data_IF_231996154558
#
_entry.id   IF_231996154558
#
_cell.length_a   1.000
_cell.length_b   1.000
_cell.length_c   1.000
_cell.angle_alpha   90.00
_cell.angle_beta   90.00
_cell.angle_gamma   90.00
#
_symmetry.space_group_name_H-M   'P 1'
#
loop_
_entity.id
_entity.type
_entity.pdbx_description
1 polymer ?
#
# COMPACT_ATOMS: atom_id res chain seq x y z
N UNK A 1 -25.36 -5.40 14.85
CA UNK A 1 -25.95 -6.03 13.74
C UNK A 1 -25.15 -6.30 13.27
N UNK A 2 -25.16 -7.99 12.70
CA UNK A 2 -23.85 -8.63 12.03
C UNK A 2 -23.94 -8.50 10.77
N UNK A 3 -22.99 -8.06 9.77
CA UNK A 3 -22.50 -8.47 7.99
C UNK A 3 -21.92 -9.56 8.02
N UNK A 4 -22.29 -10.14 7.05
CA UNK A 4 -21.86 -11.23 6.32
C UNK A 4 -20.69 -10.63 5.29
N UNK A 5 -19.24 -11.19 5.24
CA UNK A 5 -18.46 -10.93 3.84
C UNK A 5 -18.42 -12.34 3.30
N UNK A 6 -18.38 -12.01 2.06
CA UNK A 6 -17.90 -13.93 1.85
C UNK A 6 -17.59 -13.54 0.45
N UNK A 7 -16.87 -13.92 -0.54
CA UNK A 7 -16.65 -14.14 -1.58
C UNK A 7 -16.93 -15.16 -2.77
N UNK A 8 -18.62 -15.87 -1.88
CA UNK A 8 -18.61 -17.42 -2.57
C UNK A 8 -19.54 -17.25 -2.02
N UNK A 9 -21.15 -17.02 -2.81
CA UNK A 9 -22.99 -16.96 -2.52
C UNK A 9 -23.15 -18.10 -2.40
N UNK A 10 -22.19 -19.62 -3.33
CA UNK A 10 -23.28 -20.59 -2.80
C UNK A 10 -22.65 -21.03 -1.84
N UNK A 11 -21.77 -20.91 -1.01
CA UNK A 11 -20.96 -22.07 -0.25
C UNK A 11 -21.40 -21.64 1.41
N UNK A 12 -21.46 -20.38 1.94
CA UNK A 12 -21.67 -19.88 3.12
C UNK A 12 -22.85 -19.18 3.12
N UNK A 13 -24.03 -18.72 2.33
CA UNK A 13 -24.72 -18.09 2.06
C UNK A 13 -25.60 -18.51 3.34
N UNK A 14 -26.45 -19.98 3.35
CA UNK A 14 -26.50 -20.37 4.57
C UNK A 14 -26.12 -20.55 5.76
N UNK A 15 -25.35 -20.24 6.36
CA UNK A 15 -24.71 -20.16 7.12
C UNK A 15 -24.74 -18.94 8.00
N UNK A 16 -24.11 -17.67 6.99
CA UNK A 16 -24.43 -16.36 7.33
C UNK A 16 -25.83 -16.19 7.29
N UNK A 17 -26.81 -16.17 6.60
CA UNK A 17 -28.23 -16.06 6.53
C UNK A 17 -28.63 -16.31 7.71
N UNK A 18 -28.25 -16.95 8.92
CA UNK A 18 -28.60 -17.25 10.02
C UNK A 18 -28.20 -16.44 11.03
N UNK A 19 -27.09 -15.76 10.57
CA UNK A 19 -26.47 -15.30 11.69
C UNK A 19 -26.33 -13.43 11.26
N UNK A 20 -26.30 -13.24 9.98
CA UNK A 20 -25.83 -12.08 9.52
C UNK A 20 -27.33 -11.26 8.94
N UNK A 21 -27.94 -9.68 9.20
CA UNK A 21 -28.61 -9.15 8.67
C UNK A 21 -28.60 -8.91 7.48
N UNK A 22 -27.51 -8.67 6.65
CA UNK A 22 -26.73 -8.46 5.64
C UNK A 22 -25.28 -9.07 4.64
N UNK A 23 -25.63 -9.54 3.85
CA UNK A 23 -24.08 -10.19 3.37
C UNK A 23 -23.81 -9.45 1.70
N UNK A 24 -22.67 -9.03 2.22
CA UNK A 24 -22.08 -8.33 1.15
C UNK A 24 -20.93 -9.47 0.24
N UNK A 25 -21.40 -9.13 -0.98
CA UNK A 25 -20.26 -10.50 -1.95
C UNK A 25 -19.29 -9.27 -2.26
N UNK A 26 -18.05 -9.90 -1.75
CA UNK A 26 -16.72 -9.67 -2.68
C UNK A 26 -16.51 -10.04 -3.68
N UNK A 27 -16.99 -9.55 -4.58
CA UNK A 27 -16.27 -9.65 -6.32
C UNK A 27 -14.77 -10.41 -6.09
N UNK A 28 -14.49 -11.38 -6.65
CA UNK A 28 -12.62 -11.97 -6.03
C UNK A 28 -12.24 -11.07 -7.53
N UNK A 29 -12.61 -10.42 -8.49
CA UNK A 29 -11.69 -9.85 -9.74
C UNK A 29 -11.28 -8.73 -9.23
N UNK A 30 -12.38 -7.88 -8.51
CA UNK A 30 -12.23 -6.24 -8.17
C UNK A 30 -11.66 -6.22 -6.51
N UNK A 31 -11.66 -6.98 -5.85
CA UNK A 31 -11.81 -6.86 -4.38
C UNK A 31 -9.83 -6.35 -4.03
N UNK A 32 -9.47 -5.13 -3.67
CA UNK A 32 -8.40 -4.44 -3.54
C UNK A 32 -8.74 -3.80 -2.04
N UNK A 33 -7.20 -3.80 -1.65
CA UNK A 33 -7.07 -2.94 -0.48
C UNK A 33 -7.57 -2.02 0.26
N UNK A 34 -8.27 -1.13 -0.75
CA UNK A 34 -8.54 0.40 -0.86
C UNK A 34 -10.43 0.27 -0.88
N UNK A 35 -10.93 -1.02 -1.60
CA UNK A 35 -12.29 -1.31 -1.35
C UNK A 35 -12.32 -1.96 -0.52
N UNK A 36 -11.63 -2.98 0.22
CA UNK A 36 -11.96 -3.98 1.32
C UNK A 36 -12.07 -2.99 2.73
N UNK A 37 -10.92 -1.82 2.72
CA UNK A 37 -10.78 -0.90 3.90
C UNK A 37 -12.17 -0.35 3.53
N UNK A 38 -12.96 0.53 2.64
CA UNK A 38 -13.76 1.07 2.52
C UNK A 38 -15.12 0.46 3.18
N UNK A 39 -15.24 -0.78 2.72
CA UNK A 39 -16.38 -1.65 3.38
C UNK A 39 -16.50 -1.68 5.14
N UNK A 40 -14.67 -2.12 5.44
CA UNK A 40 -14.68 -1.89 6.81
C UNK A 40 -15.42 -0.61 7.48
N UNK A 41 -14.65 0.54 7.27
CA UNK A 41 -15.28 1.99 7.34
C UNK A 41 -16.81 2.22 7.24
N UNK A 42 -17.39 2.19 6.14
CA UNK A 42 -18.45 2.24 5.53
C UNK A 42 -19.57 1.03 6.77
N UNK A 43 -18.61 0.37 7.46
CA UNK A 43 -19.54 -0.87 8.01
C UNK A 43 -19.20 -0.97 9.87
N UNK A 44 -18.18 0.03 10.18
CA UNK A 44 -17.75 0.18 11.71
C UNK A 44 -18.82 0.24 12.82
N UNK A 45 -19.86 0.24 12.65
CA UNK A 45 -20.89 0.62 13.70
C UNK A 45 -21.61 -1.21 13.46
N UNK A 46 -21.06 -2.27 13.16
CA UNK A 46 -21.89 -3.31 13.07
C UNK A 46 -20.52 -4.41 12.87
N UNK A 47 -20.69 -5.59 13.94
CA UNK A 47 -19.79 -6.66 13.95
C UNK A 47 -19.71 -7.66 12.39
N UNK A 48 -18.51 -7.21 12.24
CA UNK A 48 -17.78 -7.87 10.77
C UNK A 48 -17.78 -9.71 10.78
N UNK A 49 -18.51 -10.09 10.43
CA UNK A 49 -18.78 -12.02 10.05
C UNK A 49 -17.92 -12.38 8.63
N UNK A 50 -16.82 -13.14 8.70
CA UNK A 50 -16.24 -13.81 7.56
C UNK A 50 -16.49 -15.77 7.63
N UNK A 51 -16.75 -16.08 7.11
CA UNK A 51 -16.03 -17.69 6.95
C UNK A 51 -15.15 -18.33 7.03
N UNK A 52 -14.06 -17.70 6.84
CA UNK A 52 -12.80 -17.92 6.47
C UNK A 52 -12.05 -17.09 6.33
N UNK A 53 -10.75 -16.53 6.36
CA UNK A 53 -9.74 -15.83 6.04
C UNK A 53 -9.75 -15.68 4.07
N UNK A 54 -9.57 -17.50 3.77
CA UNK A 54 -9.36 -17.00 2.20
C UNK A 54 -10.68 -16.44 1.21
N UNK A 55 -11.66 -16.09 1.92
CA UNK A 55 -12.98 -15.56 1.38
C UNK A 55 -12.35 -13.96 1.05
N UNK A 56 -11.87 -13.28 1.87
CA UNK A 56 -11.23 -12.11 1.49
C UNK A 56 -10.88 -12.10 0.34
N UNK A 57 -10.30 -12.63 -0.38
CA UNK A 57 -9.00 -12.72 -1.61
C UNK A 57 -8.04 -11.83 -1.47
N UNK A 58 -7.42 -11.46 -0.28
CA UNK A 58 -6.02 -10.71 -0.42
C UNK A 58 -5.49 -10.83 0.78
N UNK A 59 -4.19 -10.84 0.02
CA UNK A 59 -2.96 -10.74 0.88
C UNK A 59 -3.09 -10.47 2.61
N UNK A 60 -2.29 -11.05 3.36
CA UNK A 60 -2.45 -10.65 4.82
C UNK A 60 -1.86 -9.32 5.26
N UNK A 61 -0.47 -8.94 4.20
CA UNK A 61 -0.31 -7.39 4.30
C UNK A 61 -1.18 -6.48 3.23
N UNK A 62 -1.89 -7.21 2.93
CA UNK A 62 -3.42 -6.62 2.09
C UNK A 62 -4.51 -5.93 2.83
N UNK A 63 -4.64 -6.54 3.99
CA UNK A 63 -5.57 -6.64 4.73
C UNK A 63 -5.23 -5.78 6.17
N UNK A 64 -4.22 -5.33 6.03
CA UNK A 64 -3.50 -4.75 7.44
C UNK A 64 -4.11 -2.89 7.62
N UNK A 65 -4.41 -2.21 6.51
CA UNK A 65 -4.77 -1.02 6.68
C UNK A 65 -6.36 -1.10 7.28
N UNK A 66 -7.33 -2.41 6.95
CA UNK A 66 -8.40 -2.51 7.45
C UNK A 66 -8.50 -3.19 8.95
N UNK A 67 -7.36 -3.65 9.03
CA UNK A 67 -7.00 -4.32 10.74
C UNK A 67 -6.56 -3.16 11.92
N UNK A 68 -5.82 -2.40 11.23
CA UNK A 68 -5.44 -0.91 11.76
C UNK A 68 -6.40 -0.80 12.38
N UNK A 69 -7.51 -0.20 11.15
CA UNK A 69 -8.59 0.74 11.17
C UNK A 69 -9.37 0.22 12.42
N UNK A 70 -9.66 -1.81 12.70
CA UNK A 70 -10.28 -2.36 13.78
C UNK A 70 -9.90 -2.25 14.64
N UNK A 71 -8.55 -2.41 14.84
CA UNK A 71 -7.65 -2.44 16.41
C UNK A 71 -8.12 -0.83 16.72
N UNK A 72 -7.63 0.23 16.24
CA UNK A 72 -8.13 1.41 16.23
C UNK A 72 -9.09 1.62 17.23
N UNK A 73 -10.24 1.18 16.08
CA UNK A 73 -11.80 0.86 17.29
C UNK A 73 -11.68 0.55 18.40
N UNK A 74 -11.36 -0.41 18.57
CA UNK A 74 -11.57 -1.72 19.94
C UNK A 74 -12.58 -2.66 19.15
N UNK A 75 -12.51 -2.87 17.67
CA UNK A 75 -13.68 -4.06 16.94
C UNK A 75 -12.02 -4.93 16.23
N UNK A 76 -13.18 -6.15 15.53
CA UNK A 76 -12.25 -7.02 15.02
C UNK A 76 -13.03 -8.37 14.38
N UNK A 77 -12.76 -8.74 12.89
CA UNK A 77 -13.36 -9.63 12.46
C UNK A 77 -13.87 -11.00 12.90
N UNK A 78 -14.60 -10.89 13.02
CA UNK A 78 -14.80 -12.56 13.59
C UNK A 78 -14.94 -13.76 12.29
N UNK A 79 -14.32 -14.72 12.33
CA UNK A 79 -14.09 -15.49 11.31
C UNK A 79 -14.44 -16.54 11.78
N UNK A 80 -15.98 -17.38 11.14
CA UNK A 80 -16.29 -18.46 11.61
C UNK A 80 -15.28 -19.75 11.32
N UNK A 81 -14.63 -20.23 10.31
CA UNK A 81 -14.11 -21.38 10.48
C UNK A 81 -12.63 -20.81 10.95
N UNK A 82 -12.07 -21.29 11.43
CA UNK A 82 -10.96 -21.20 11.98
C UNK A 82 -9.84 -21.89 12.21
N UNK A 83 -9.85 -23.19 11.40
CA UNK A 83 -9.12 -24.54 10.92
C UNK A 83 -8.63 -25.02 12.47
N UNK A 84 -7.43 -25.39 12.38
CA UNK A 84 -7.04 -25.74 13.58
C UNK A 84 -7.12 -24.85 15.20
N UNK A 85 -7.34 -23.52 14.89
CA UNK A 85 -7.38 -22.66 15.75
C UNK A 85 -8.95 -22.38 16.42
N UNK A 86 -9.71 -23.26 16.85
CA UNK A 86 -11.00 -23.17 17.02
C UNK A 86 -11.02 -22.90 18.16
N UNK A 87 -9.62 -23.22 19.05
CA UNK A 87 -10.04 -23.23 20.35
C UNK A 87 -9.31 -21.49 21.43
N UNK A 88 -8.80 -20.68 20.10
CA UNK A 88 -8.69 -19.57 20.32
C UNK A 88 -10.15 -18.80 19.96
N UNK A 89 -10.22 -17.84 20.88
CA UNK A 89 -11.42 -16.82 20.97
C UNK A 89 -11.62 -16.22 19.57
N UNK A 90 -12.64 -15.69 19.26
CA UNK A 90 -12.15 -14.73 17.78
C UNK A 90 -11.77 -13.70 17.93
N UNK A 91 -11.76 -12.87 18.56
CA UNK A 91 -10.78 -11.76 19.16
C UNK A 91 -9.26 -12.27 18.99
N UNK A 92 -9.18 -13.56 19.65
CA UNK A 92 -7.65 -13.83 20.06
C UNK A 92 -7.18 -14.05 18.50
N UNK A 93 -7.78 -15.10 17.98
CA UNK A 93 -7.46 -15.58 16.33
C UNK A 93 -7.14 -14.28 15.34
N UNK A 94 -8.13 -13.35 15.80
CA UNK A 94 -8.26 -11.74 14.83
C UNK A 94 -6.55 -11.00 15.06
N UNK A 95 -6.55 -11.43 16.26
CA UNK A 95 -5.53 -10.76 17.14
C UNK A 95 -3.92 -10.90 16.16
N UNK A 96 -3.78 -12.34 16.49
CA UNK A 96 -2.61 -13.17 15.72
C UNK A 96 -2.72 -12.95 13.95
N UNK A 97 -3.98 -12.78 13.31
CA UNK A 97 -3.53 -12.61 11.69
C UNK A 97 -3.04 -11.03 11.84
N UNK A 98 -3.66 -10.33 12.54
CA UNK A 98 -3.27 -8.52 12.98
C UNK A 98 -1.68 -9.15 12.95
N UNK A 99 -1.22 -9.25 14.21
CA UNK A 99 0.40 -9.76 14.28
C UNK A 99 1.27 -10.56 13.06
N UNK A 100 0.53 -10.96 12.39
CA UNK A 100 1.60 -11.84 11.21
C UNK A 100 1.24 -10.97 10.17
N UNK A 101 -0.34 -10.08 9.68
CA UNK A 101 0.06 -9.20 8.87
C UNK A 101 1.30 -7.78 8.98
N UNK A 102 1.77 -7.07 10.14
CA UNK A 102 2.60 -6.45 10.76
C UNK A 102 3.55 -6.92 10.26
N UNK A 103 4.03 -8.31 10.66
CA UNK A 103 5.28 -9.64 10.57
C UNK A 103 5.47 -9.19 8.90
N UNK A 104 4.74 -9.67 7.90
CA UNK A 104 4.75 -9.51 6.63
C UNK A 104 4.85 -8.03 6.33
N UNK A 105 4.35 -7.59 6.32
CA UNK A 105 5.06 -5.76 6.17
C UNK A 105 6.53 -5.72 6.55
N UNK A 106 6.79 -5.87 7.80
CA UNK A 106 7.83 -6.01 8.06
C UNK A 106 8.86 -6.69 7.78
N UNK A 107 8.88 -7.84 6.70
CA UNK A 107 9.61 -9.05 6.28
C UNK A 107 10.01 -8.43 4.60
N UNK A 108 9.05 -8.05 3.99
CA UNK A 108 8.32 -6.82 2.47
C UNK A 108 9.43 -5.61 2.70
N UNK A 109 9.35 -4.86 3.86
CA UNK A 109 10.07 -3.76 3.70
C UNK A 109 12.02 -4.36 4.36
N UNK A 110 12.09 -5.04 4.84
CA UNK A 110 13.31 -5.28 5.11
C UNK A 110 13.94 -6.02 3.72
N UNK A 111 13.44 -6.82 3.04
CA UNK A 111 13.78 -7.86 2.08
C UNK A 111 14.36 -6.37 0.83
N UNK A 112 13.24 -5.27 0.61
CA UNK A 112 13.01 -3.85 -0.47
C UNK A 112 14.88 -3.59 0.10
N UNK A 113 14.36 -3.16 1.59
CA UNK A 113 16.69 -2.40 1.77
C UNK A 113 17.28 -2.76 1.34
N UNK A 114 17.73 -4.52 1.56
CA UNK A 114 18.71 -5.77 1.47
C UNK A 114 18.92 -5.48 0.20
N UNK A 115 17.54 -5.74 -1.31
CA UNK A 115 17.94 -5.67 -2.31
C UNK A 115 18.36 -4.05 -3.14
N UNK A 116 17.80 -2.91 -2.56
CA UNK A 116 18.60 -1.87 -2.80
C UNK A 116 19.86 -1.29 -2.41
N UNK A 117 20.13 -1.97 -1.17
CA UNK A 117 21.53 -2.46 -0.70
C UNK A 117 22.61 -3.09 -1.63
N UNK A 118 22.47 -4.17 -1.96
CA UNK A 118 23.33 -4.95 -2.82
C UNK A 118 22.96 -4.73 -4.16
N UNK A 119 22.09 -3.78 -5.27
CA UNK A 119 22.32 -3.16 -5.84
C UNK A 119 23.11 -1.72 -6.16
N UNK A 120 22.87 -1.09 -5.05
CA UNK A 120 24.29 -0.02 -5.33
C UNK A 120 25.60 -1.08 -4.70
N UNK A 121 25.72 -1.66 -3.78
CA UNK A 121 27.13 -2.18 -3.63
C UNK A 121 27.59 -2.95 -5.13
N UNK A 122 26.70 -3.11 -5.92
CA UNK A 122 27.07 -3.29 -7.30
C UNK A 122 27.13 -2.13 -8.11
N UNK A 123 27.40 -1.05 -7.95
CA UNK A 123 27.06 -0.27 -8.82
C UNK A 123 26.17 0.72 -9.09
N UNK A 124 24.71 -0.13 -9.12
CA UNK A 124 23.33 0.66 -9.79
C UNK A 124 23.31 1.72 -8.58
N UNK A 125 23.24 2.31 -9.84
CA UNK A 125 22.52 4.05 -9.30
C UNK A 125 21.17 3.87 -9.26
N UNK A 126 20.37 4.01 -7.86
CA UNK A 126 19.10 4.26 -7.46
C UNK A 126 18.79 5.47 -7.73
N UNK A 127 16.98 5.51 -7.82
CA UNK A 127 16.87 7.01 -8.34
C UNK A 127 16.61 7.93 -9.54
N UNK A 128 15.60 8.93 -9.75
CA UNK A 128 16.24 9.30 -10.71
C UNK A 128 17.25 9.70 -11.39
N UNK A 129 17.64 9.34 -12.44
CA UNK A 129 18.94 9.38 -13.83
C UNK A 129 19.40 10.94 -13.12
N UNK A 130 20.52 11.44 -13.26
CA UNK A 130 20.84 12.63 -13.17
C UNK A 130 20.88 13.07 -14.73
N UNK A 131 20.81 14.63 -14.40
CA UNK A 131 20.90 15.78 -15.38
C UNK A 131 22.85 15.33 -16.70
N UNK A 132 22.58 15.14 -17.58
CA UNK A 132 23.50 14.72 -18.32
C UNK A 132 24.54 15.90 -18.32
N UNK A 133 25.67 15.26 -18.27
CA UNK A 133 26.41 16.29 -17.63
C UNK A 133 26.86 17.41 -18.92
N UNK A 134 26.78 17.20 -20.33
CA UNK A 134 26.46 18.15 -21.23
C UNK A 134 25.85 18.87 -21.18
N UNK A 135 24.35 18.57 -20.49
CA UNK A 135 23.71 19.98 -20.19
C UNK A 135 23.84 21.27 -19.04
N UNK A 136 24.49 20.03 -18.06
CA UNK A 136 25.03 21.07 -17.07
C UNK A 136 25.74 22.02 -17.33
N UNK A 137 26.60 21.73 -18.17
CA UNK A 137 27.83 22.58 -18.95
C UNK A 137 27.38 23.50 -19.48
N UNK A 138 25.91 23.36 -20.64
CA UNK A 138 25.80 24.46 -21.58
C UNK A 138 24.88 24.97 -20.82
N UNK A 139 24.28 24.90 -19.48
CA UNK A 139 23.44 25.59 -18.31
C UNK A 139 24.26 26.35 -17.90
N UNK A 140 25.26 26.29 -17.15
CA UNK A 140 26.62 26.86 -16.60
C UNK A 140 27.68 27.87 -17.93
N UNK A 141 27.93 27.60 -18.99
CA UNK A 141 28.37 28.55 -19.92
C UNK A 141 27.34 29.36 -20.44
N UNK A 142 26.39 29.47 -20.92
CA UNK A 142 25.00 30.32 -21.03
C UNK A 142 24.81 31.20 -20.24
N UNK A 143 24.65 30.88 -18.78
CA UNK A 143 24.59 31.66 -17.57
C UNK A 143 26.31 32.67 -17.37
N UNK A 144 27.16 32.13 -17.27
CA UNK A 144 28.86 32.71 -17.25
C UNK A 144 29.11 33.53 -17.99
N UNK A 145 29.02 33.23 -19.54
CA UNK A 145 29.77 33.59 -20.13
C UNK A 145 28.77 34.40 -21.47
N UNK A 146 27.84 33.89 -21.90
CA UNK A 146 26.52 34.79 -22.28
C UNK A 146 25.87 35.19 -21.93
N UNK A 147 25.89 35.59 -20.47
CA UNK A 147 24.76 36.57 -19.86
C UNK A 147 22.94 35.86 -20.45
N UNK A 148 22.97 34.53 -20.17
CA UNK A 148 21.98 34.82 -20.85
C UNK A 148 20.91 34.47 -19.28
N UNK A 149 19.53 34.60 -19.16
CA UNK A 149 18.76 34.73 -18.53
C UNK A 149 18.48 33.13 -18.08
N UNK A 150 17.66 33.13 -16.97
CA UNK A 150 17.37 31.39 -16.18
C UNK A 150 15.95 31.02 -17.58
N UNK A 151 14.88 31.94 -17.88
CA UNK A 151 13.85 31.60 -18.55
C UNK A 151 14.74 31.07 -19.85
N UNK A 152 15.87 32.12 -20.61
CA UNK A 152 16.01 31.56 -21.88
C UNK A 152 16.83 30.34 -21.59
N UNK A 153 17.67 30.00 -20.22
CA UNK A 153 18.38 29.01 -20.46
C UNK A 153 17.44 27.42 -20.32
N UNK A 154 16.29 28.05 -19.61
CA UNK A 154 15.16 26.70 -19.42
C UNK A 154 14.47 26.47 -20.56
N UNK A 155 14.44 27.28 -21.31
CA UNK A 155 13.72 27.32 -22.73
C UNK A 155 15.01 26.70 -23.45
N UNK A 156 15.84 27.25 -23.89
CA UNK A 156 16.98 26.69 -24.90
C UNK A 156 17.15 25.18 -24.54
N UNK A 157 17.20 24.73 -22.97
CA UNK A 157 18.13 23.44 -22.93
C UNK A 157 16.54 22.36 -22.47
N UNK A 158 15.43 22.67 -22.75
CA UNK A 158 14.29 22.22 -22.30
C UNK A 158 14.31 21.48 -21.00
N UNK A 159 14.79 22.74 -20.36
CA UNK A 159 14.47 21.89 -18.51
C UNK A 159 13.35 23.17 -17.99
N UNK A 160 13.02 22.30 -16.70
CA UNK A 160 12.17 23.24 -16.05
C UNK A 160 12.76 24.93 -15.57
N UNK A 161 12.29 25.85 -15.25
CA UNK A 161 12.85 27.26 -14.48
C UNK A 161 13.87 26.31 -13.46
N UNK A 162 13.57 25.79 -12.52
CA UNK A 162 13.93 25.19 -10.89
C UNK A 162 15.51 24.54 -11.28
N UNK A 163 14.83 23.85 -12.26
CA UNK A 163 16.74 23.41 -13.19
C UNK A 163 17.37 23.36 -13.30
N UNK A 164 17.23 24.85 -14.45
CA UNK A 164 17.85 25.93 -15.07
C UNK A 164 18.55 26.31 -13.94
N UNK A 165 17.93 27.17 -12.88
CA UNK A 165 18.30 27.67 -11.84
C UNK A 165 19.28 26.67 -11.08
N UNK A 166 18.99 25.78 -10.72
CA UNK A 166 19.87 24.81 -9.60
C UNK A 166 21.09 24.43 -10.70
N UNK A 167 21.24 24.04 -11.97
CA UNK A 167 22.68 24.40 -12.01
C UNK A 167 23.46 25.39 -12.81
N UNK A 168 22.99 26.30 -13.06
CA UNK A 168 23.17 27.85 -13.42
C UNK A 168 24.20 28.27 -12.60
N UNK A 169 23.85 28.34 -10.72
CA UNK A 169 24.81 28.74 -9.74
C UNK A 169 25.70 27.83 -9.26
N UNK A 170 25.51 26.42 -9.30
CA UNK A 170 26.58 25.52 -8.66
C UNK A 170 27.83 25.35 -9.68
N UNK A 171 28.87 26.03 -8.91
CA UNK A 171 30.31 25.60 -9.30
C UNK A 171 31.10 24.82 -9.13
N UNK A 172 31.49 23.56 -9.46
CA UNK A 172 32.35 22.63 -9.19
C UNK A 172 33.37 23.62 -8.45
#
# INVERSE_FOLDING_TARGET
>A
MMIGLTSNPGKWEDSLLRECHEIIYLNPEEVSTAYFLAIVKENSEHEIVVPNIQELRLQLVQLLPSFKYLVQGHSFITFMQRDENQQLSAEAYFNELYRLALLEEQIIKQRTKDAISRAKSEGVVVGRPKMPAETILMIQNMYQHEKKTIREIATICDVSIGTAFKYAKVTN
#
